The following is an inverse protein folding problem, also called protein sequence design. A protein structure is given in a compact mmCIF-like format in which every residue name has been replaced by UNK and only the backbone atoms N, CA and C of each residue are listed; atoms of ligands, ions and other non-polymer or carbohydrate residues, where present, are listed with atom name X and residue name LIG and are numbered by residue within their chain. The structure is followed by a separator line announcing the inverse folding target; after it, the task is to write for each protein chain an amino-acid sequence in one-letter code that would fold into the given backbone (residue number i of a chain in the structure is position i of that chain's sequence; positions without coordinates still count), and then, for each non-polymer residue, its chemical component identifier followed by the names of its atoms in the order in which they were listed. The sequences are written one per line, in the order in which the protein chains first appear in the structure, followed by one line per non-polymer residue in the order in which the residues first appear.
data_IF_336290074296
#
_entry.id   IF_336290074296
#
_cell.length_a   1.000
_cell.length_b   1.000
_cell.length_c   1.000
_cell.angle_alpha   90.00
_cell.angle_beta   90.00
_cell.angle_gamma   90.00
#
_symmetry.space_group_name_H-M   'P 1'
#
loop_
_entity.id
_entity.type
_entity.pdbx_description
1 polymer ?
#
# COMPACT_ATOMS: atom_id res chain seq x y z
N UNK A 1 10.30 13.80 25.57
CA UNK A 1 8.48 13.30 25.63
C UNK A 1 7.70 12.81 24.16
N UNK A 2 7.99 14.25 23.27
CA UNK A 2 7.95 13.82 21.78
C UNK A 2 8.53 12.36 20.87
N UNK A 3 10.07 12.46 21.22
CA UNK A 3 10.48 11.34 20.83
C UNK A 3 10.09 9.97 21.25
N UNK A 4 9.70 9.68 22.32
CA UNK A 4 9.27 8.61 22.78
C UNK A 4 7.57 8.40 22.30
N UNK A 5 6.66 9.17 22.06
CA UNK A 5 5.62 8.84 21.47
C UNK A 5 5.73 8.45 19.88
N UNK A 6 6.69 9.18 18.87
CA UNK A 6 6.69 8.59 17.99
C UNK A 6 7.49 6.97 17.79
N UNK A 7 8.95 7.19 18.61
CA UNK A 7 8.64 5.50 18.47
C UNK A 7 7.70 3.93 19.08
N UNK A 8 6.52 4.83 19.74
CA UNK A 8 5.46 3.75 19.94
C UNK A 8 4.36 3.81 18.67
N UNK A 9 4.12 4.64 17.71
CA UNK A 9 3.52 4.44 16.20
C UNK A 9 4.29 4.23 15.05
N UNK A 10 5.73 4.36 14.99
CA UNK A 10 6.11 3.75 14.55
C UNK A 10 7.00 2.24 14.77
N UNK A 11 6.60 1.33 14.64
CA UNK A 11 7.06 -0.03 14.94
C UNK A 11 8.99 -0.31 14.42
N UNK A 12 9.94 -0.21 15.14
CA UNK A 12 10.97 0.04 14.67
C UNK A 12 11.47 -0.45 13.53
N UNK A 13 11.27 0.18 12.24
CA UNK A 13 12.68 0.15 11.19
C UNK A 13 13.69 0.75 12.34
N UNK A 14 14.35 -0.59 12.78
CA UNK A 14 15.82 0.02 13.49
C UNK A 14 16.19 1.10 12.09
N UNK A 15 16.70 2.39 12.17
CA UNK A 15 16.78 3.16 11.40
C UNK A 15 18.31 2.42 11.97
N UNK A 16 18.87 2.65 11.00
CA UNK A 16 20.33 2.08 11.30
C UNK A 16 20.66 2.97 11.87
N UNK A 17 22.22 3.17 12.37
CA UNK A 17 22.84 4.44 13.08
C UNK A 17 23.29 5.15 11.57
N UNK A 18 22.38 6.20 11.43
CA UNK A 18 22.68 6.95 10.11
C UNK A 18 24.61 6.90 10.16
N UNK A 19 24.80 6.57 8.95
CA UNK A 19 26.24 6.23 8.73
C UNK A 19 26.34 8.11 8.22
N UNK A 20 27.63 8.28 8.38
CA UNK A 20 28.23 9.95 8.09
C UNK A 20 27.98 10.83 6.99
N UNK A 21 28.12 9.94 6.30
CA UNK A 21 27.27 10.17 4.72
C UNK A 21 25.60 10.29 4.74
N UNK A 22 24.69 9.90 5.31
CA UNK A 22 23.75 10.29 5.25
C UNK A 22 23.52 11.29 6.40
N UNK A 23 24.00 11.58 7.51
CA UNK A 23 24.09 12.95 8.26
C UNK A 23 24.69 13.89 7.46
N UNK A 24 26.10 13.92 6.65
CA UNK A 24 25.83 15.08 5.67
C UNK A 24 25.28 15.26 4.54
N UNK A 25 24.34 13.99 3.82
CA UNK A 25 23.43 14.78 2.48
C UNK A 25 22.01 14.93 3.65
N UNK A 26 21.92 15.17 4.63
CA UNK A 26 20.64 15.47 5.20
C UNK A 26 20.64 17.19 5.47
N UNK A 27 22.14 17.05 5.94
CA UNK A 27 22.88 18.47 6.01
C UNK A 27 22.66 19.56 4.87
N UNK A 28 22.93 18.89 4.08
CA UNK A 28 23.90 19.52 2.75
C UNK A 28 22.01 19.95 1.93
N UNK A 29 20.96 18.91 1.88
CA UNK A 29 19.74 19.48 1.60
C UNK A 29 18.71 20.24 2.23
N UNK A 30 19.22 20.03 3.72
CA UNK A 30 18.95 21.64 4.90
C UNK A 30 19.20 22.45 4.31
N UNK A 31 20.52 22.84 3.82
CA UNK A 31 21.20 24.00 3.61
C UNK A 31 21.04 24.36 2.48
N UNK A 32 20.63 23.29 0.92
CA UNK A 32 19.74 23.89 -0.19
C UNK A 32 18.81 24.77 -0.51
N UNK A 33 17.76 24.23 0.62
CA UNK A 33 16.56 24.93 1.35
C UNK A 33 16.68 26.41 1.89
N UNK A 34 17.24 26.54 2.80
CA UNK A 34 18.15 27.39 3.62
C UNK A 34 18.34 28.87 3.01
N UNK A 35 19.55 28.34 2.66
CA UNK A 35 20.63 29.31 2.07
C UNK A 35 20.24 30.54 1.11
N UNK A 36 20.37 31.45 1.39
CA UNK A 36 19.76 32.92 0.43
C UNK A 36 21.18 33.47 -0.13
N UNK A 37 22.21 33.47 0.61
CA UNK A 37 23.44 33.19 -0.53
C UNK A 37 23.90 32.77 -1.63
N UNK A 38 23.81 33.96 -2.90
CA UNK A 38 23.17 33.46 -4.44
C UNK A 38 24.03 32.91 -4.54
N UNK A 39 25.13 31.75 -3.95
CA UNK A 39 25.83 30.53 -4.84
C UNK A 39 24.99 29.78 -4.80
N UNK A 40 25.33 29.49 -6.47
CA UNK A 40 24.48 28.06 -6.62
C UNK A 40 25.05 26.76 -5.77
N UNK A 41 24.78 26.18 -5.79
CA UNK A 41 25.19 25.08 -5.01
C UNK A 41 25.80 23.85 -6.22
N UNK A 42 27.26 23.64 -6.29
CA UNK A 42 27.45 22.66 -7.75
C UNK A 42 27.19 21.32 -7.47
N UNK A 43 25.72 20.86 -7.79
CA UNK A 43 24.96 19.39 -7.11
C UNK A 43 25.64 18.88 -8.45
N UNK A 44 25.80 18.90 -9.52
CA UNK A 44 26.29 17.85 -10.59
C UNK A 44 27.43 17.47 -10.45
N UNK A 45 28.72 18.58 -9.83
CA UNK A 45 30.13 18.35 -9.35
C UNK A 45 29.94 17.42 -8.20
N UNK A 46 29.57 16.69 -7.69
CA UNK A 46 29.63 15.92 -6.82
C UNK A 46 29.51 14.20 -6.81
N UNK A 47 30.22 13.23 -7.02
CA UNK A 47 30.16 12.17 -6.98
C UNK A 47 28.28 11.35 -7.19
N UNK A 48 27.75 10.66 -8.50
CA UNK A 48 26.72 10.12 -8.35
C UNK A 48 26.11 10.00 -7.71
N UNK A 49 26.82 9.29 -6.15
CA UNK A 49 26.17 8.40 -5.12
C UNK A 49 25.86 9.45 -3.79
N UNK A 50 26.39 10.42 -3.74
CA UNK A 50 25.93 11.25 -3.05
C UNK A 50 25.13 11.95 -3.37
N UNK A 51 24.73 12.67 -4.80
CA UNK A 51 23.55 13.21 -5.91
C UNK A 51 22.39 12.19 -5.05
N UNK A 52 22.53 10.99 -4.99
CA UNK A 52 21.21 9.93 -5.28
C UNK A 52 21.26 10.18 -3.74
N UNK A 53 21.89 10.29 -2.77
CA UNK A 53 21.78 10.48 -0.81
C UNK A 53 20.84 11.87 -0.60
N UNK A 54 21.40 12.57 -1.14
CA UNK A 54 20.79 14.11 -1.23
C UNK A 54 19.54 14.32 -1.91
N UNK A 55 18.97 13.40 -2.86
CA UNK A 55 17.70 13.37 -3.34
C UNK A 55 17.32 12.20 -2.35
N UNK A 56 17.39 11.37 -1.70
CA UNK A 56 16.71 10.38 -0.73
C UNK A 56 16.49 10.91 0.41
N UNK A 57 16.88 12.18 0.51
CA UNK A 57 17.07 13.01 1.94
C UNK A 57 15.99 14.31 1.75
N UNK A 58 15.71 14.28 0.55
CA UNK A 58 14.31 15.67 -0.10
C UNK A 58 12.89 14.83 0.49
N UNK A 59 12.10 15.32 0.64
CA UNK A 59 10.31 15.24 -0.24
C UNK A 59 10.02 14.36 -0.70
N UNK A 60 11.37 13.79 -1.82
CA UNK A 60 11.03 12.32 -2.71
C UNK A 60 10.84 11.37 -2.12
N UNK A 61 11.02 11.13 -0.23
CA UNK A 61 11.46 9.79 -0.02
C UNK A 61 10.11 10.55 1.65
N UNK A 62 8.77 10.12 1.15
CA UNK A 62 8.39 10.62 2.68
C UNK A 62 7.62 9.41 4.02
N UNK A 63 7.89 9.62 4.79
CA UNK A 63 8.27 8.89 5.84
C UNK A 63 6.17 7.94 6.14
N UNK A 64 5.73 8.38 4.95
CA UNK A 64 4.12 8.11 5.56
C UNK A 64 3.47 7.48 3.94
N UNK A 65 2.57 6.78 3.86
CA UNK A 65 1.96 5.84 2.66
C UNK A 65 1.49 7.40 1.60
N UNK A 66 1.85 6.96 0.48
CA UNK A 66 1.44 8.12 -0.67
C UNK A 66 -0.12 7.31 -1.12
N UNK A 67 -0.91 8.37 -0.79
CA UNK A 67 -2.19 8.10 -1.95
C UNK A 67 -1.98 9.21 -3.29
N UNK A 68 -2.53 8.40 -4.19
CA UNK A 68 -2.46 9.06 -5.27
C UNK A 68 -3.78 9.19 -5.81
N UNK A 69 -4.50 10.41 -6.22
CA UNK A 69 -5.68 10.49 -7.38
C UNK A 69 -5.30 10.84 -8.32
N UNK A 70 -6.37 10.59 -9.38
CA UNK A 70 -6.47 10.94 -11.22
C UNK A 70 -6.04 12.27 -11.04
N UNK A 71 -7.56 12.85 -10.15
CA UNK A 71 -7.45 14.69 -10.44
C UNK A 71 -6.33 15.58 -9.78
N UNK A 72 -6.10 15.01 -8.32
CA UNK A 72 -5.01 15.56 -8.08
C UNK A 72 -4.18 15.31 -7.10
N UNK A 73 -3.31 14.33 -8.04
CA UNK A 73 -1.70 13.73 -7.99
C UNK A 73 -1.75 12.71 -6.79
N UNK A 74 -0.89 13.35 -6.15
CA UNK A 74 0.27 12.35 -5.05
C UNK A 74 0.01 13.18 -3.71
N UNK A 75 -0.31 13.00 -2.74
CA UNK A 75 -1.07 13.00 -1.59
C UNK A 75 -0.45 12.02 -0.56
N UNK A 76 0.05 12.73 0.59
CA UNK A 76 0.77 12.03 1.94
C UNK A 76 -0.89 11.35 2.48
N UNK A 77 -0.68 10.24 3.06
CA UNK A 77 -2.24 9.77 3.59
C UNK A 77 -1.52 10.42 4.84
N UNK A 78 -2.66 10.88 5.63
CA UNK A 78 -2.59 11.45 6.84
C UNK A 78 -3.52 10.03 7.32
N UNK A 79 -3.33 9.92 8.93
CA UNK A 79 -4.52 9.10 9.10
C UNK A 79 -5.66 9.79 9.39
N UNK A 80 -7.11 9.15 9.58
CA UNK A 80 -7.97 10.50 9.69
C UNK A 80 -7.90 10.95 11.62
N UNK A 81 -7.49 9.80 12.16
CA UNK A 81 -7.59 9.77 13.57
C UNK A 81 -5.58 10.16 14.16
N UNK A 82 -5.04 11.02 13.32
CA UNK A 82 -4.11 11.58 13.81
C UNK A 82 -4.31 12.55 14.59
N UNK A 83 -4.02 12.63 16.24
CA UNK A 83 -5.22 12.80 17.16
C UNK A 83 -5.25 14.26 16.58
N UNK A 84 -6.48 14.82 17.08
CA UNK A 84 -6.51 16.30 16.89
C UNK A 84 -6.66 16.49 17.97
N UNK A 85 -5.03 17.46 18.61
CA UNK A 85 -4.93 17.97 19.59
C UNK A 85 -5.59 19.06 19.31
N UNK A 86 -6.93 19.00 20.04
CA UNK A 86 -7.82 20.30 19.86
C UNK A 86 -7.42 21.63 20.89
N UNK A 87 -6.20 21.28 21.35
CA UNK A 87 -5.14 21.91 21.96
C UNK A 87 -4.63 23.42 21.51
N UNK A 88 -5.97 24.24 20.80
CA UNK A 88 -6.31 25.46 20.09
C UNK A 88 -5.10 26.74 20.51
N UNK A 89 -4.14 26.32 21.20
CA UNK A 89 -3.13 27.37 21.63
C UNK A 89 -1.96 27.20 20.75
N UNK A 90 -1.59 28.11 20.29
CA UNK A 90 -0.55 29.05 19.76
C UNK A 90 0.63 28.20 18.43
N UNK A 91 0.09 28.20 17.32
CA UNK A 91 1.03 28.81 16.33
C UNK A 91 2.63 27.40 16.14
N UNK A 92 2.96 26.87 16.80
CA UNK A 92 3.64 26.16 16.62
C UNK A 92 3.18 24.18 16.37
N UNK A 93 1.94 23.92 15.85
CA UNK A 93 2.19 22.37 15.49
C UNK A 93 2.96 22.28 14.10
N UNK A 94 3.44 21.52 14.47
CA UNK A 94 4.19 20.75 13.10
C UNK A 94 2.96 20.45 12.12
N UNK A 95 3.26 21.15 10.91
CA UNK A 95 1.71 21.49 9.85
C UNK A 95 1.87 19.64 9.44
N UNK A 96 1.82 18.62 9.75
CA UNK A 96 1.47 17.63 9.55
C UNK A 96 0.86 16.72 8.56
N UNK A 97 0.68 17.66 7.72
CA UNK A 97 -0.03 17.81 6.18
C UNK A 97 0.91 18.45 4.94
N UNK A 98 2.28 18.99 5.23
CA UNK A 98 2.87 20.03 4.76
C UNK A 98 3.46 18.68 3.32
N UNK A 99 3.18 17.86 3.23
CA UNK A 99 4.09 17.10 2.33
C UNK A 99 3.38 17.90 1.17
N UNK A 100 4.40 18.02 0.10
CA UNK A 100 3.94 18.58 -0.88
C UNK A 100 4.45 17.57 -2.09
N UNK A 101 4.00 16.94 -3.00
CA UNK A 101 4.90 16.44 -4.41
C UNK A 101 5.53 17.57 -4.54
N UNK A 102 7.14 16.91 -4.30
CA UNK A 102 8.04 17.92 -4.72
C UNK A 102 8.42 18.29 -6.56
N UNK A 103 7.55 18.59 -7.21
CA UNK A 103 7.58 18.97 -8.58
C UNK A 103 8.44 19.34 -9.62
N UNK A 104 9.32 20.61 -8.35
CA UNK A 104 10.12 21.14 -8.98
C UNK A 104 11.69 19.43 -8.98
N UNK A 105 11.86 18.95 -8.64
CA UNK A 105 12.67 17.78 -8.65
C UNK A 105 12.77 17.25 -10.39
N UNK A 106 11.29 17.10 -10.41
CA UNK A 106 10.84 16.92 -11.95
C UNK A 106 11.00 17.32 -12.75
N UNK A 107 11.48 19.12 -13.33
CA UNK A 107 11.37 19.80 -14.04
C UNK A 107 12.42 20.13 -13.86
N UNK A 108 13.61 19.94 -13.20
CA UNK A 108 15.16 21.07 -13.42
C UNK A 108 16.13 20.06 -14.79
N UNK A 109 16.05 18.88 -14.93
CA UNK A 109 16.63 18.23 -16.26
C UNK A 109 16.54 17.15 -16.40
N UNK A 110 16.69 15.94 -17.29
CA UNK A 110 16.40 14.48 -17.85
C UNK A 110 16.69 13.87 -16.98
N UNK A 111 18.35 13.97 -16.28
CA UNK A 111 19.21 13.31 -15.36
C UNK A 111 18.26 13.57 -13.95
N UNK A 112 17.95 14.28 -13.72
CA UNK A 112 17.50 14.50 -12.37
C UNK A 112 16.51 14.20 -12.46
N UNK A 113 15.41 14.40 -13.47
CA UNK A 113 13.75 13.65 -13.19
C UNK A 113 14.02 12.16 -13.33
N UNK A 114 14.95 11.65 -13.81
CA UNK A 114 15.17 10.16 -14.28
C UNK A 114 15.40 9.58 -12.74
N UNK A 115 16.23 10.19 -11.99
CA UNK A 115 16.72 9.99 -10.77
C UNK A 115 16.01 10.09 -9.45
N UNK A 116 15.11 10.99 -9.87
CA UNK A 116 13.85 11.63 -8.79
C UNK A 116 12.70 10.71 -8.92
N UNK A 117 12.34 10.18 -10.27
CA UNK A 117 11.45 9.21 -10.26
C UNK A 117 11.68 7.79 -9.75
N UNK A 118 12.98 7.51 -10.19
CA UNK A 118 13.49 6.17 -9.66
C UNK A 118 13.24 6.31 -7.89
N UNK A 119 14.12 7.21 -7.29
CA UNK A 119 13.95 6.92 -5.91
C UNK A 119 12.47 7.28 -5.32
N UNK A 120 11.63 8.22 -5.80
CA UNK A 120 9.98 8.48 -5.56
C UNK A 120 9.25 7.09 -6.15
N UNK A 121 9.49 6.27 -7.07
CA UNK A 121 8.25 5.57 -7.11
C UNK A 121 9.10 3.71 -6.25
N UNK A 122 10.52 4.14 -6.27
CA UNK A 122 10.78 2.69 -5.88
C UNK A 122 11.39 2.87 -4.38
N UNK A 123 11.02 3.79 -3.70
CA UNK A 123 11.32 3.97 -2.27
C UNK A 123 9.76 4.48 -1.39
N UNK A 124 9.20 4.71 -1.69
CA UNK A 124 7.82 5.02 -1.15
C UNK A 124 6.58 4.08 -0.87
N UNK A 125 5.86 3.97 -0.02
CA UNK A 125 4.63 3.16 -0.25
C UNK A 125 3.01 4.09 -0.69
N UNK A 126 2.78 3.44 -1.61
CA UNK A 126 1.35 4.28 -2.58
C UNK A 126 0.42 3.28 -1.68
N UNK A 127 -0.77 3.94 -1.35
CA UNK A 127 -1.99 3.40 -1.42
C UNK A 127 -2.98 3.86 -1.76
N UNK A 128 -3.93 2.59 -2.47
CA UNK A 128 -4.94 2.91 -3.06
C UNK A 128 -5.98 2.68 -2.01
N UNK A 129 -6.98 3.51 -2.66
CA UNK A 129 -7.93 3.79 -1.50
C UNK A 129 -9.33 3.95 -2.94
N UNK A 130 -10.09 2.86 -3.06
CA UNK A 130 -10.90 3.63 -4.34
C UNK A 130 -12.62 3.98 -3.95
N UNK A 131 -12.60 4.94 -4.94
CA UNK A 131 -13.81 5.60 -4.39
C UNK A 131 -14.88 4.93 -3.98
N UNK A 132 -16.12 4.94 -3.59
CA UNK A 132 -16.94 4.27 -2.79
C UNK A 132 -18.53 3.63 -3.49
N UNK A 133 -17.78 3.89 -4.91
CA UNK A 133 -18.59 2.92 -5.45
C UNK A 133 -17.76 2.18 -6.70
N UNK A 134 -16.64 2.40 -6.73
CA UNK A 134 -15.90 1.78 -8.03
C UNK A 134 -14.70 0.85 -7.44
N UNK A 135 -14.55 -0.11 -7.36
CA UNK A 135 -13.53 -1.12 -6.54
C UNK A 135 -12.68 -1.60 -7.88
N UNK A 136 -12.99 -0.70 -9.24
CA UNK A 136 -11.43 -1.44 -10.25
C UNK A 136 -10.73 -0.59 -9.95
N UNK A 137 -9.24 -1.04 -10.09
CA UNK A 137 -7.80 -0.55 -10.17
C UNK A 137 -7.66 -0.05 -11.03
N UNK A 138 -8.30 -0.48 -12.16
CA UNK A 138 -7.89 0.37 -13.79
C UNK A 138 -7.53 1.60 -14.02
N UNK A 139 -8.81 2.79 -13.35
CA UNK A 139 -8.58 3.60 -13.72
C UNK A 139 -7.31 4.79 -12.55
N UNK A 140 -7.14 3.69 -11.72
CA UNK A 140 -5.89 4.11 -11.15
C UNK A 140 -4.57 3.78 -12.05
N UNK A 141 -4.48 2.40 -12.32
CA UNK A 141 -3.08 2.15 -12.96
C UNK A 141 -2.89 2.84 -14.52
N UNK A 142 -3.94 2.93 -15.17
CA UNK A 142 -3.68 3.65 -16.48
C UNK A 142 -3.76 4.99 -15.98
N UNK A 143 -3.97 5.61 -15.13
CA UNK A 143 -3.44 6.82 -15.36
C UNK A 143 -2.26 7.33 -14.24
N UNK A 144 -1.82 6.05 -13.53
CA UNK A 144 -0.63 6.12 -13.34
C UNK A 144 0.57 6.35 -14.11
N UNK A 145 1.70 7.32 -13.78
CA UNK A 145 2.54 7.83 -14.81
C UNK A 145 3.17 6.23 -14.88
N UNK A 146 3.37 5.79 -16.10
CA UNK A 146 3.56 5.01 -16.69
C UNK A 146 5.12 4.29 -16.17
N UNK A 147 6.01 5.33 -16.37
CA UNK A 147 7.49 4.98 -16.11
C UNK A 147 7.43 4.54 -14.30
N UNK A 148 7.04 5.08 -13.60
CA UNK A 148 6.74 4.70 -12.12
C UNK A 148 6.18 3.50 -11.69
N UNK A 149 5.05 3.13 -12.82
CA UNK A 149 4.56 1.44 -12.43
C UNK A 149 6.22 0.74 -12.59
N UNK A 150 6.60 0.99 -13.55
CA UNK A 150 8.42 -0.24 -13.81
C UNK A 150 8.98 0.24 -12.86
N UNK A 151 8.65 0.90 -11.97
CA UNK A 151 9.76 1.48 -10.49
C UNK A 151 9.22 1.15 -9.19
N UNK A 152 7.89 0.59 -9.38
CA UNK A 152 7.13 0.55 -7.91
C UNK A 152 7.34 -0.82 -7.82
N UNK A 153 7.81 -0.38 -6.15
CA UNK A 153 7.99 -1.14 -4.96
C UNK A 153 7.06 -1.78 -4.17
N UNK A 154 6.62 -0.79 -3.94
CA UNK A 154 5.13 -1.49 -2.43
C UNK A 154 4.25 -0.42 -2.88
N UNK A 155 3.48 -0.88 -2.77
CA UNK A 155 1.23 -1.20 -3.05
C UNK A 155 0.90 -1.70 -2.03
N UNK A 156 -0.39 -0.96 -1.80
CA UNK A 156 -1.76 -1.05 -0.86
C UNK A 156 -2.88 -0.80 -1.63
N UNK A 157 -3.51 -2.10 -1.75
CA UNK A 157 -4.83 -1.85 -1.83
C UNK A 157 -6.08 -1.99 -0.89
N UNK A 158 -6.31 -0.84 -0.05
CA UNK A 158 -7.66 -0.58 0.77
C UNK A 158 -8.73 -1.65 0.17
N UNK A 159 -9.30 -2.36 1.00
CA UNK A 159 -10.37 -2.91 0.54
C UNK A 159 -11.34 -2.62 1.45
N UNK A 160 -12.93 -2.38 1.41
CA UNK A 160 -13.79 -1.90 1.74
C UNK A 160 -15.02 -2.80 1.33
N UNK A 161 -15.34 -3.98 1.98
CA UNK A 161 -16.49 -5.19 1.92
C UNK A 161 -18.08 -4.85 1.63
N UNK A 162 -18.05 -3.31 1.80
CA UNK A 162 -19.40 -2.77 2.20
C UNK A 162 -19.93 -2.76 0.90
N UNK A 163 -21.01 -2.81 0.55
CA UNK A 163 -22.69 -2.64 -0.32
C UNK A 163 -21.97 -2.76 -1.70
N UNK A 164 -21.06 -3.59 -2.14
CA UNK A 164 -21.71 -3.73 -3.59
C UNK A 164 -21.99 -5.36 -4.62
N UNK A 165 -22.21 -5.41 -5.69
CA UNK A 165 -22.83 -6.91 -6.24
C UNK A 165 -21.18 -7.02 -6.48
N UNK A 166 -20.52 -8.55 -5.35
CA UNK A 166 -19.46 -8.57 -5.02
C UNK A 166 -18.91 -9.02 -6.41
N UNK A 167 -19.48 -10.24 -7.21
CA UNK A 167 -19.43 -10.22 -8.44
C UNK A 167 -18.71 -9.57 -9.82
N UNK A 168 -19.46 -8.24 -9.33
CA UNK A 168 -18.84 -7.23 -10.47
C UNK A 168 -17.39 -6.27 -9.94
N UNK A 169 -17.32 -6.58 -8.53
CA UNK A 169 -16.39 -6.07 -7.86
C UNK A 169 -14.84 -6.96 -8.14
N UNK A 170 -15.08 -8.32 -7.79
CA UNK A 170 -14.53 -9.38 -8.31
C UNK A 170 -13.94 -9.19 -9.87
N UNK A 171 -14.73 -8.77 -10.72
CA UNK A 171 -14.19 -9.07 -12.34
C UNK A 171 -13.24 -7.78 -12.40
N UNK A 172 -13.78 -6.62 -11.94
CA UNK A 172 -13.11 -5.45 -12.33
C UNK A 172 -12.02 -5.66 -11.61
N UNK A 173 -11.57 -6.01 -10.33
CA UNK A 173 -10.44 -6.38 -9.73
C UNK A 173 -9.43 -7.59 -10.57
N UNK A 174 -10.23 -8.18 -10.59
CA UNK A 174 -9.49 -9.50 -11.86
C UNK A 174 -8.78 -9.08 -12.71
N UNK A 175 -9.49 -7.87 -13.56
CA UNK A 175 -8.90 -7.56 -14.99
C UNK A 175 -7.91 -6.57 -14.03
N UNK A 176 -7.68 -5.51 -13.09
CA UNK A 176 -6.79 -4.67 -12.33
C UNK A 176 -5.83 -5.62 -12.06
N UNK A 177 -5.71 -6.60 -11.28
CA UNK A 177 -4.86 -7.48 -11.07
C UNK A 177 -3.96 -7.82 -12.10
N UNK A 178 -4.88 -8.40 -13.10
CA UNK A 178 -3.93 -8.55 -14.44
C UNK A 178 -3.54 -7.47 -15.28
N UNK A 179 -3.29 -6.49 -15.26
CA UNK A 179 -3.49 -5.01 -15.98
C UNK A 179 -1.71 -4.78 -14.70
N UNK A 180 -1.71 -4.95 -13.50
CA UNK A 180 -1.09 -4.53 -12.91
C UNK A 180 0.44 -5.25 -13.05
N UNK A 181 -0.29 -6.82 -13.21
CA UNK A 181 1.05 -8.05 -13.55
C UNK A 181 1.79 -7.49 -14.66
N UNK A 182 0.68 -7.52 -15.75
CA UNK A 182 1.42 -6.90 -17.21
C UNK A 182 2.38 -5.97 -17.28
N UNK A 183 2.38 -4.91 -16.55
CA UNK A 183 2.68 -3.83 -16.71
C UNK A 183 3.97 -3.04 -15.63
N UNK A 184 4.03 -3.98 -13.99
CA UNK A 184 4.62 -3.95 -13.37
C UNK A 184 5.99 -5.17 -13.69
N UNK A 185 6.99 -4.58 -12.63
CA UNK A 185 7.91 -6.03 -12.34
C UNK A 185 7.28 -6.52 -11.39
N UNK A 186 6.64 -7.11 -10.92
CA UNK A 186 5.98 -8.32 -9.69
C UNK A 186 7.69 -8.51 -8.94
N UNK A 187 7.98 -9.21 -9.24
CA UNK A 187 9.30 -9.63 -8.72
C UNK A 187 10.18 -8.99 -7.47
N UNK A 188 9.88 -7.28 -7.94
CA UNK A 188 10.21 -6.69 -7.02
C UNK A 188 9.15 -5.61 -6.34
N UNK A 189 8.01 -5.86 -6.41
CA UNK A 189 6.39 -5.21 -5.90
C UNK A 189 6.23 -5.87 -4.79
N UNK A 190 6.10 -5.66 -3.35
CA UNK A 190 5.78 -5.94 -2.08
C UNK A 190 4.13 -5.29 -2.56
N UNK A 191 3.11 -6.22 -2.41
CA UNK A 191 1.99 -6.18 -2.20
C UNK A 191 1.21 -6.79 -1.28
N UNK A 192 0.33 -4.86 -1.03
CA UNK A 192 -0.64 -5.34 0.25
C UNK A 192 -2.17 -5.08 0.31
N UNK A 193 -3.03 -5.95 0.30
CA UNK A 193 -4.05 -6.39 0.54
C UNK A 193 -5.16 -5.74 1.99
N UNK A 194 -5.52 -4.50 2.12
CA UNK A 194 -6.04 -4.09 3.32
C UNK A 194 -7.68 -4.07 3.58
N UNK A 195 -8.50 -5.16 4.15
CA UNK A 195 -9.34 -5.22 4.49
C UNK A 195 -9.89 -4.53 5.70
N UNK A 196 -9.10 -3.96 6.58
CA UNK A 196 -9.32 -3.27 8.01
C UNK A 196 -10.66 -2.20 7.94
N UNK A 197 -11.10 -1.53 6.74
CA UNK A 197 -11.71 -0.81 6.76
C UNK A 197 -13.17 -1.30 6.42
N UNK A 198 -13.44 -2.67 6.53
CA UNK A 198 -15.00 -2.98 6.52
C UNK A 198 -15.46 -3.34 7.60
N UNK A 199 -15.09 -2.49 8.60
CA UNK A 199 -15.38 -2.53 10.32
C UNK A 199 -17.12 -1.65 10.11
N UNK A 200 -16.96 -0.71 8.96
CA UNK A 200 -18.15 0.35 9.57
C UNK A 200 -19.62 -0.51 9.01
N UNK A 201 -19.74 -1.51 8.35
CA UNK A 201 -20.83 -2.52 8.24
C UNK A 201 -20.83 -3.13 9.56
N UNK A 202 -19.96 -4.03 10.21
CA UNK A 202 -19.94 -4.70 11.01
C UNK A 202 -20.30 -4.50 12.66
N UNK A 203 -20.02 -2.67 12.60
CA UNK A 203 -20.87 -1.90 13.94
C UNK A 203 -22.28 -2.26 13.75
N UNK A 204 -22.70 -1.63 12.63
CA UNK A 204 -24.29 -1.63 12.36
C UNK A 204 -24.89 -2.66 12.14
N UNK A 205 -24.20 -3.71 12.00
CA UNK A 205 -25.33 -5.51 11.84
C UNK A 205 -25.12 -6.10 12.91
N UNK A 206 -24.02 -6.01 13.73
CA UNK A 206 -23.36 -6.58 14.99
C UNK A 206 -24.35 -6.12 16.65
N UNK A 207 -25.43 -6.44 16.33
CA UNK A 207 -26.14 -5.75 17.47
C UNK A 207 -26.91 -7.48 17.83
N UNK A 208 -26.83 -8.66 17.03
CA UNK A 208 -26.97 -10.03 17.29
C UNK A 208 -25.83 -11.01 17.09
N UNK A 209 -25.54 -11.46 18.29
CA UNK A 209 -24.08 -12.26 18.09
C UNK A 209 -24.92 -13.14 17.12
N UNK A 210 -25.95 -13.82 16.81
CA UNK A 210 -25.90 -14.97 15.66
C UNK A 210 -25.81 -14.66 14.52
N UNK A 211 -25.98 -13.74 14.17
CA UNK A 211 -25.25 -12.94 12.27
C UNK A 211 -23.65 -12.66 12.60
N UNK A 212 -22.95 -12.37 13.27
CA UNK A 212 -21.26 -12.48 13.65
C UNK A 212 -21.12 -13.36 12.89
N UNK A 213 -21.85 -14.81 13.00
CA UNK A 213 -20.66 -16.21 12.65
C UNK A 213 -20.82 -16.17 10.93
N UNK A 214 -21.71 -15.52 10.17
CA UNK A 214 -22.55 -15.58 9.04
C UNK A 214 -21.54 -14.46 8.36
N UNK A 215 -21.52 -13.25 8.83
CA UNK A 215 -20.87 -11.86 8.33
C UNK A 215 -19.45 -12.51 8.32
N UNK A 216 -18.97 -12.93 9.24
CA UNK A 216 -17.77 -13.43 9.32
C UNK A 216 -16.91 -14.33 8.17
N UNK A 217 -17.79 -15.36 8.48
CA UNK A 217 -17.68 -16.15 6.97
C UNK A 217 -17.87 -16.11 5.53
N UNK A 218 -18.13 -14.60 5.67
CA UNK A 218 -18.49 -13.90 3.93
C UNK A 218 -16.91 -12.55 4.19
N UNK A 219 -16.82 -12.24 5.03
CA UNK A 219 -15.43 -11.84 5.39
C UNK A 219 -14.18 -12.33 4.91
N UNK A 220 -13.98 -13.64 5.20
CA UNK A 220 -12.90 -14.36 4.32
C UNK A 220 -13.08 -15.10 3.26
N UNK A 221 -13.98 -15.44 3.15
CA UNK A 221 -14.53 -15.76 1.44
C UNK A 221 -14.19 -14.55 0.40
N UNK A 222 -14.52 -13.54 0.94
CA UNK A 222 -14.61 -12.23 0.07
C UNK A 222 -13.12 -12.12 0.12
N UNK A 223 -12.61 -12.29 1.08
CA UNK A 223 -11.15 -12.06 1.24
C UNK A 223 -10.12 -12.89 0.41
N UNK A 224 -10.65 -14.20 0.51
CA UNK A 224 -10.09 -15.39 -0.44
C UNK A 224 -10.05 -14.66 -2.29
N UNK A 225 -11.31 -14.39 -2.57
CA UNK A 225 -11.80 -14.36 -3.59
C UNK A 225 -10.98 -13.20 -4.02
N UNK A 226 -10.75 -11.87 -3.44
CA UNK A 226 -9.77 -10.67 -3.96
C UNK A 226 -8.07 -11.34 -3.67
N UNK A 227 -7.96 -12.78 -2.80
CA UNK A 227 -6.53 -13.19 -3.20
C UNK A 227 -6.02 -14.20 -4.31
N UNK A 228 -7.39 -14.78 -4.47
CA UNK A 228 -7.38 -15.76 -5.40
C UNK A 228 -6.55 -15.24 -7.03
N UNK A 229 -7.15 -14.60 -7.73
CA UNK A 229 -6.47 -14.16 -8.54
C UNK A 229 -4.83 -13.48 -8.76
N UNK A 230 -4.51 -12.88 -7.19
CA UNK A 230 -3.32 -12.50 -7.03
C UNK A 230 -2.75 -14.26 -7.04
N UNK A 231 -2.95 -15.05 -6.61
CA UNK A 231 -2.31 -16.50 -6.35
C UNK A 231 -2.29 -17.24 -7.86
N UNK A 232 -3.38 -17.22 -8.28
CA UNK A 232 -3.26 -17.79 -10.11
C UNK A 232 -2.55 -17.23 -10.45
N UNK A 233 -2.32 -15.80 -10.51
CA UNK A 233 -1.49 -15.18 -11.55
C UNK A 233 0.03 -15.75 -11.05
N UNK A 234 0.30 -15.39 -9.77
CA UNK A 234 1.39 -16.02 -9.13
C UNK A 234 2.15 -17.52 -9.14
N UNK A 235 1.17 -18.07 -9.80
CA UNK A 235 1.18 -19.62 -10.14
C UNK A 235 1.39 -19.82 -11.55
N UNK A 236 1.27 -18.71 -12.61
CA UNK A 236 0.90 -18.76 -13.84
C UNK A 236 0.16 -19.53 -13.76
N UNK A 237 -0.94 -19.23 -13.64
CA UNK A 237 -2.16 -20.56 -14.11
C UNK A 237 -3.41 -20.27 -14.72
N UNK A 238 -3.15 -18.60 -14.61
CA UNK A 238 -3.88 -17.48 -15.89
C UNK A 238 -3.77 -17.44 -16.70
N UNK A 239 -4.15 -18.92 -17.97
CA UNK A 239 -4.33 -18.54 -18.98
C UNK A 239 -5.14 -18.25 -19.48
N UNK A 240 -5.47 -17.96 -20.72
CA UNK A 240 -6.44 -17.22 -21.50
C UNK A 240 -7.77 -17.74 -21.48
N UNK A 241 -8.55 -16.86 -20.52
CA UNK A 241 -10.09 -17.10 -20.53
C UNK A 241 -10.62 -16.22 -21.76
N UNK A 242 -11.06 -16.78 -22.78
CA UNK A 242 -11.65 -16.75 -24.02
C UNK A 242 -12.94 -15.79 -23.30
N UNK A 243 -13.70 -14.48 -23.04
CA UNK A 243 -14.89 -13.44 -21.97
C UNK A 243 -16.08 -14.05 -23.13
N UNK A 244 -16.29 -15.44 -23.80
CA UNK A 244 -17.40 -16.34 -23.76
C UNK A 244 -17.68 -17.22 -22.70
N UNK A 245 -17.04 -17.47 -21.62
CA UNK A 245 -17.11 -18.46 -21.33
C UNK A 245 -16.91 -17.99 -19.57
N UNK A 246 -17.53 -17.10 -18.80
CA UNK A 246 -17.86 -16.21 -17.89
C UNK A 246 -19.29 -16.17 -17.38
N UNK A 247 -20.19 -16.85 -17.95
CA UNK A 247 -21.24 -17.38 -17.19
C UNK A 247 -21.65 -18.79 -17.00
N UNK A 248 -20.33 -19.16 -16.47
CA UNK A 248 -21.04 -20.63 -16.38
C UNK A 248 -19.95 -21.60 -15.38
N UNK A 249 -19.38 -20.38 -14.55
CA UNK A 249 -18.45 -20.49 -13.70
C UNK A 249 -18.75 -21.19 -12.33
N UNK A 250 -19.50 -21.70 -11.92
CA UNK A 250 -19.89 -22.56 -10.86
C UNK A 250 -19.88 -24.18 -11.35
N UNK A 251 -18.50 -25.35 -10.92
CA UNK A 251 -18.57 -26.61 -11.19
C UNK A 251 -17.73 -26.23 -12.74
N UNK A 252 -16.33 -26.38 -12.93
CA UNK A 252 -15.19 -27.37 -13.14
C UNK A 252 -14.05 -26.67 -12.90
N UNK A 253 -12.99 -26.73 -11.56
CA UNK A 253 -11.70 -26.93 -11.47
C UNK A 253 -11.10 -27.73 -11.85
N UNK A 254 -11.68 -28.37 -13.14
CA UNK A 254 -10.37 -29.38 -13.72
C UNK A 254 -10.84 -29.22 -15.17
N UNK A 255 -9.58 -29.31 -15.85
CA UNK A 255 -9.04 -29.30 -17.50
C UNK A 255 -8.47 -27.81 -17.87
N UNK A 256 -7.37 -27.32 -17.53
CA UNK A 256 -6.54 -26.86 -18.64
C UNK A 256 -5.24 -26.75 -18.40
N UNK A 257 -4.54 -28.27 -19.04
CA UNK A 257 -3.29 -28.68 -19.42
C UNK A 257 -2.56 -28.50 -19.94
N UNK A 258 -2.92 -27.69 -20.94
CA UNK A 258 -1.82 -27.43 -22.21
C UNK A 258 -1.62 -25.95 -22.54
N UNK A 259 -0.09 -25.75 -22.76
CA UNK A 259 0.74 -24.67 -23.07
C UNK A 259 0.54 -23.76 -21.90
N UNK A 260 1.20 -24.23 -20.62
CA UNK A 260 1.87 -22.88 -20.07
C UNK A 260 2.93 -22.82 -20.48
N UNK A 261 3.01 -21.11 -20.62
CA UNK A 261 4.35 -20.59 -20.78
C UNK A 261 5.31 -21.14 -20.01
N UNK A 262 6.61 -21.66 -20.87
CA UNK A 262 7.91 -22.30 -20.16
C UNK A 262 8.17 -20.96 -18.80
N UNK A 263 8.04 -19.89 -18.68
CA UNK A 263 8.76 -18.91 -17.95
C UNK A 263 7.98 -19.39 -16.34
N UNK A 264 8.84 -19.44 -15.46
CA UNK A 264 8.11 -20.01 -14.07
C UNK A 264 7.57 -18.59 -13.89
N UNK A 265 6.22 -19.27 -13.08
CA UNK A 265 5.47 -18.00 -12.64
C UNK A 265 6.49 -16.90 -11.49
N UNK A 266 5.93 -15.66 -12.32
CA UNK A 266 6.68 -14.23 -11.61
C UNK A 266 5.57 -14.12 -10.17
N UNK A 267 6.19 -14.71 -8.96
CA UNK A 267 5.86 -14.11 -7.78
C UNK A 267 6.16 -13.04 -6.96
N UNK A 268 4.90 -11.92 -6.48
CA UNK A 268 5.69 -10.92 -5.56
C UNK A 268 6.73 -11.06 -5.22
N UNK A 269 7.40 -10.16 -4.74
CA UNK A 269 9.03 -9.91 -3.69
C UNK A 269 8.19 -10.28 -2.19
N UNK A 270 7.31 -9.69 -2.25
CA UNK A 270 6.47 -9.98 -0.36
C UNK A 270 4.75 -9.88 -0.64
N UNK A 271 4.30 -10.37 -0.15
CA UNK A 271 2.77 -9.99 0.38
C UNK A 271 1.96 -10.43 1.18
N UNK A 272 1.59 -9.00 1.63
CA UNK A 272 0.65 -9.27 3.16
C UNK A 272 -0.99 -8.71 2.74
N UNK A 273 -1.87 -10.02 3.41
CA UNK A 273 -3.06 -9.68 4.17
C UNK A 273 -2.76 -9.29 5.62
N UNK A 274 -4.26 -7.83 5.05
CA UNK A 274 -4.90 -7.75 6.76
C UNK A 274 -6.52 -7.26 6.64
N UNK A 275 -6.64 -8.71 7.18
CA UNK A 275 -8.49 -8.79 7.59
C UNK A 275 -8.92 -8.20 8.58
N UNK A 276 -10.21 -7.43 8.80
CA UNK A 276 -10.78 -6.58 9.83
C UNK A 276 -11.00 -7.51 10.65
N UNK A 277 -11.09 -7.12 11.65
CA UNK A 277 -11.55 -7.50 13.09
C UNK A 277 -13.29 -7.27 13.70
N UNK A 278 -13.63 -8.42 14.10
CA UNK A 278 -13.30 -9.69 14.93
C UNK A 278 -13.56 -10.58 14.30
N UNK A 279 -12.49 -11.44 13.31
CA UNK A 279 -12.75 -12.82 12.56
C UNK A 279 -12.69 -13.77 13.74
N UNK A 280 -13.95 -14.09 13.87
CA UNK A 280 -14.43 -15.05 14.90
C UNK A 280 -14.83 -15.40 15.97
N UNK A 281 -13.64 -14.80 16.86
CA UNK A 281 -14.34 -15.02 18.56
C UNK A 281 -13.46 -13.38 18.91
N UNK A 282 -12.89 -12.21 18.50
CA UNK A 282 -12.13 -11.14 18.46
C UNK A 282 -10.92 -11.47 18.69
N UNK A 283 -10.55 -12.49 19.18
CA UNK A 283 -8.98 -13.08 18.91
C UNK A 283 -8.11 -12.53 17.84
N UNK A 284 -7.04 -12.14 18.20
CA UNK A 284 -5.89 -11.90 17.29
C UNK A 284 -5.49 -13.44 16.51
N UNK A 285 -5.54 -14.21 17.14
CA UNK A 285 -5.43 -16.05 16.82
C UNK A 285 -6.09 -15.50 15.71
N UNK A 286 -7.10 -16.15 15.75
CA UNK A 286 -8.11 -16.57 14.58
C UNK A 286 -7.75 -15.48 13.23
N UNK A 287 -7.22 -13.93 13.23
CA UNK A 287 -7.61 -13.73 11.82
C UNK A 287 -5.97 -13.86 11.64
N UNK A 288 -4.49 -13.90 12.44
CA UNK A 288 -3.84 -13.86 11.86
C UNK A 288 -3.37 -15.56 11.25
N UNK A 289 -4.03 -16.21 11.52
CA UNK A 289 -4.08 -17.97 11.32
C UNK A 289 -4.72 -17.67 9.88
N UNK A 290 -5.90 -16.71 9.63
CA UNK A 290 -6.12 -16.64 8.10
C UNK A 290 -5.58 -15.90 7.20
N UNK A 291 -5.03 -14.71 7.82
CA UNK A 291 -3.99 -13.90 7.17
C UNK A 291 -3.10 -14.67 6.62
N UNK A 292 -2.13 -15.58 7.53
CA UNK A 292 -1.09 -16.22 6.87
C UNK A 292 -1.21 -17.69 6.22
N UNK A 293 -2.52 -18.57 6.07
CA UNK A 293 -3.26 -19.26 5.38
C UNK A 293 -3.28 -18.28 3.78
N UNK A 294 -3.79 -17.09 3.61
CA UNK A 294 -4.06 -16.45 2.46
C UNK A 294 -2.75 -16.27 1.67
N UNK A 295 -1.88 -15.56 2.79
CA UNK A 295 -0.26 -15.36 2.37
C UNK A 295 0.26 -16.47 1.44
N UNK A 296 -0.21 -17.59 2.23
CA UNK A 296 0.63 -18.53 1.93
C UNK A 296 0.39 -19.47 0.83
N UNK A 297 -0.71 -19.27 0.76
CA UNK A 297 -1.72 -19.74 -0.60
C UNK A 297 -0.99 -18.92 -2.09
N UNK A 298 -0.16 -18.07 -1.83
CA UNK A 298 0.43 -16.97 -3.08
C UNK A 298 1.68 -17.54 -2.80
N UNK A 299 2.41 -17.38 -1.65
CA UNK A 299 3.70 -16.95 -1.76
C UNK A 299 4.41 -18.42 -1.82
N UNK A 300 3.71 -19.97 -0.58
CA UNK A 300 3.99 -20.92 -1.06
C UNK A 300 4.47 -21.53 0.92
N UNK A 301 4.55 -22.35 1.23
CA UNK A 301 4.50 -22.78 2.46
C UNK A 301 5.38 -22.35 3.04
N UNK A 302 6.43 -22.41 3.13
CA UNK A 302 7.86 -21.32 3.39
C UNK A 302 7.34 -19.87 3.84
N UNK A 303 6.41 -19.36 3.39
CA UNK A 303 6.39 -17.84 3.71
C UNK A 303 5.92 -17.39 4.88
N UNK A 304 6.77 -16.45 5.36
CA UNK A 304 6.69 -16.07 6.89
C UNK A 304 6.55 -14.27 7.04
N UNK A 305 5.40 -14.21 6.78
CA UNK A 305 5.24 -12.25 6.27
C UNK A 305 6.05 -11.19 7.63
N UNK A 306 5.88 -11.97 9.14
CA UNK A 306 6.22 -11.31 10.38
C UNK A 306 7.69 -11.12 9.73
N UNK A 307 8.57 -11.77 9.81
CA UNK A 307 9.84 -11.76 9.51
C UNK A 307 10.34 -11.21 8.35
N UNK A 308 9.19 -10.56 7.77
CA UNK A 308 9.19 -9.78 6.53
C UNK A 308 9.25 -8.61 6.23
N UNK A 309 8.81 -7.74 7.88
CA UNK A 309 8.21 -6.58 8.35
C UNK A 309 6.84 -6.10 7.80
N UNK A 310 5.68 -7.52 7.81
CA UNK A 310 4.73 -7.37 8.02
C UNK A 310 4.21 -6.55 9.26
N UNK A 311 3.46 -5.68 9.80
CA UNK A 311 3.50 -4.73 10.97
C UNK A 311 1.53 -5.51 11.74
N UNK A 312 2.50 -5.74 12.57
CA UNK A 312 1.93 -7.21 13.66
C UNK A 312 -0.06 -6.41 13.47
N UNK A 313 0.31 -5.36 13.57
CA UNK A 313 -0.80 -4.46 13.47
C UNK A 313 -0.60 -3.84 12.24
N UNK A 314 -2.23 -3.96 11.59
CA UNK A 314 -2.37 -2.57 10.29
C UNK A 314 -2.00 -1.50 10.95
N UNK A 315 -1.07 -0.36 10.92
CA UNK A 315 -1.04 1.12 12.13
C UNK A 315 -2.93 1.45 12.09
N UNK A 316 -3.01 1.07 12.95
CA UNK A 316 -4.53 1.27 13.57
C UNK A 316 -5.18 2.90 13.20
N UNK A 317 -4.77 3.29 12.00
CA UNK A 317 -5.60 4.68 11.90
C UNK A 317 -6.38 5.39 11.85
N UNK A 318 -7.54 4.07 11.78
CA UNK A 318 -9.06 4.48 11.82
C UNK A 318 -10.19 3.81 12.99
N UNK A 319 -9.57 3.35 14.03
CA UNK A 319 -10.16 3.31 15.59
C UNK A 319 -10.63 4.55 15.62
N UNK A 320 -12.22 4.95 15.05
CA UNK A 320 -12.78 6.10 15.31
C UNK A 320 -12.59 6.20 17.36
N UNK A 321 -12.18 7.49 17.34
CA UNK A 321 -11.84 8.15 18.91
C UNK A 321 -13.52 7.41 19.38
N UNK A 322 -13.11 6.36 20.50
CA UNK A 322 -14.68 6.11 21.01
C UNK A 322 -15.02 6.78 22.05
N UNK A 323 -14.26 8.29 22.50
CA UNK A 323 -14.78 9.30 22.92
C UNK A 323 -15.70 10.22 22.10
N UNK A 324 -16.99 10.61 22.69
CA UNK A 324 -17.55 11.71 22.18
C UNK A 324 -18.71 11.18 21.44
N UNK A 325 -19.14 10.36 22.03
CA UNK A 325 -20.90 10.07 22.21
C UNK A 325 -20.94 11.31 23.27
N UNK A 326 -21.50 12.76 22.65
CA UNK A 326 -22.35 13.35 23.53
C UNK A 326 -23.29 12.91 24.20
N UNK A 327 -23.66 13.08 25.12
CA UNK A 327 -24.74 13.17 25.50
C UNK A 327 -26.43 13.62 24.88
#
# INVERSE_FOLDING_TARGET
MQQALLAQYFPSTRIPPLNEATVLARQTAARLIIDQDQRTFPFYDLPNELQLRILECTDLVTGWPIKWHPDRGFRAHTPQNAPHTSDASIDNRPRYNRWRFPWQLFFVDRKTRIEASRIFFSKNHFIIIPDKYDWDPRPFLTSFPKPGLKLLRSIQFVVEFDYCEFSQVLRSWKAGMHHLFRVTDISKLSLTVDGSRGRRLLKNICFDQRETDSVQSSVVENAMLMVEPIAQLAKGQLAKESPKKLRDFFVHLQLAKEQLPKESPKKPRDFFVHLPLPVIDGSHQSRDEAEWILERTVMGDGYQSAKRGKIDHPLRWYLPYEGDEED
#
